data_IF_034901563685
#
_entry.id   IF_034901563685
#
_cell.length_a   1.000
_cell.length_b   1.000
_cell.length_c   1.000
_cell.angle_alpha   90.00
_cell.angle_beta   90.00
_cell.angle_gamma   90.00
#
_symmetry.space_group_name_H-M   'P 1'
#
loop_
_entity.id
_entity.type
_entity.pdbx_description
1 polymer ?
#
# COMPACT_ATOMS: atom_id res chain seq x y z
N UNK A 1 44.96 -25.27 -1.28
CA UNK A 1 45.21 -23.57 -2.08
C UNK A 1 45.17 -24.08 -3.54
N UNK A 2 44.29 -24.10 -4.71
CA UNK A 2 44.32 -23.28 -5.50
C UNK A 2 44.87 -24.55 -6.51
N UNK A 3 44.08 -24.58 -7.04
CA UNK A 3 43.92 -25.52 -8.42
C UNK A 3 42.68 -25.42 -9.54
N UNK A 4 42.53 -24.02 -9.84
CA UNK A 4 41.43 -24.07 -10.63
C UNK A 4 41.71 -25.00 -11.67
N UNK A 5 40.75 -25.60 -12.61
CA UNK A 5 40.81 -25.93 -14.11
C UNK A 5 40.11 -25.20 -14.72
N UNK A 6 40.68 -24.83 -15.54
CA UNK A 6 39.58 -23.74 -16.40
C UNK A 6 39.18 -25.26 -17.57
N UNK A 7 38.14 -25.42 -17.83
CA UNK A 7 37.77 -26.32 -18.92
C UNK A 7 36.09 -25.70 -19.34
N UNK A 8 36.73 -25.13 -20.47
CA UNK A 8 35.92 -24.12 -21.61
C UNK A 8 34.80 -25.45 -22.10
N UNK A 9 33.67 -25.28 -21.51
CA UNK A 9 32.03 -26.14 -22.17
C UNK A 9 31.73 -25.27 -22.91
N UNK A 10 32.12 -24.40 -23.88
CA UNK A 10 30.93 -24.09 -25.41
C UNK A 10 30.07 -25.13 -25.30
N UNK A 11 28.43 -24.55 -24.72
CA UNK A 11 27.41 -23.95 -24.97
C UNK A 11 26.44 -25.76 -25.64
N UNK A 12 25.41 -26.31 -24.60
CA UNK A 12 24.32 -26.59 -24.97
C UNK A 12 24.05 -26.73 -23.44
N UNK A 13 23.20 -25.93 -23.41
CA UNK A 13 22.13 -25.94 -21.79
C UNK A 13 21.95 -24.64 -20.86
N UNK A 14 21.18 -23.54 -22.12
CA UNK A 14 20.51 -22.50 -21.40
C UNK A 14 19.24 -23.06 -21.49
N UNK A 15 19.00 -23.43 -20.69
CA UNK A 15 17.51 -23.85 -20.39
C UNK A 15 16.89 -23.58 -18.95
N UNK A 16 17.63 -23.55 -17.52
CA UNK A 16 16.85 -23.35 -16.50
C UNK A 16 15.90 -22.86 -16.42
N UNK A 17 14.70 -23.53 -16.57
CA UNK A 17 14.07 -22.51 -16.65
C UNK A 17 13.33 -21.45 -15.75
N UNK A 18 13.79 -20.52 -16.26
CA UNK A 18 12.63 -19.25 -15.60
C UNK A 18 11.01 -19.91 -16.21
N UNK A 19 10.53 -20.72 -15.05
CA UNK A 19 9.08 -20.56 -15.34
C UNK A 19 8.74 -21.27 -14.44
N UNK A 20 7.14 -20.41 -13.49
CA UNK A 20 6.23 -21.08 -12.88
C UNK A 20 6.19 -20.93 -11.43
N UNK A 21 6.81 -19.63 -11.23
CA UNK A 21 6.42 -19.26 -9.49
C UNK A 21 6.39 -17.70 -9.84
N UNK A 22 6.13 -17.13 -10.37
CA UNK A 22 5.89 -16.14 -10.82
C UNK A 22 4.38 -15.57 -10.93
N UNK A 23 3.42 -16.19 -10.78
CA UNK A 23 1.72 -16.55 -10.23
C UNK A 23 1.26 -17.17 -9.11
N UNK A 24 1.27 -17.09 -8.40
CA UNK A 24 0.12 -16.31 -7.34
C UNK A 24 0.82 -16.22 -5.43
N UNK A 25 0.49 -15.21 -4.68
CA UNK A 25 -0.40 -13.78 -5.01
C UNK A 25 0.43 -12.59 -4.72
N UNK A 26 -0.06 -11.58 -5.48
CA UNK A 26 -0.21 -10.08 -4.80
C UNK A 26 -1.09 -9.98 -4.01
N UNK A 27 -0.65 -10.53 -2.77
CA UNK A 27 -1.47 -10.72 -1.64
C UNK A 27 -1.19 -9.64 -0.88
N UNK A 28 0.22 -9.13 -0.85
CA UNK A 28 1.11 -7.75 0.13
C UNK A 28 1.84 -6.64 -0.90
N UNK A 29 0.97 -6.23 -2.52
CA UNK A 29 1.41 -5.34 -2.72
C UNK A 29 -0.43 -4.67 -3.35
N UNK A 30 -0.82 -4.75 -2.80
CA UNK A 30 -2.15 -3.49 -2.80
C UNK A 30 -1.20 -2.43 -3.31
N UNK A 31 -1.31 -1.52 -4.48
CA UNK A 31 -1.02 -0.62 -4.42
C UNK A 31 -1.63 0.28 -3.08
N UNK A 32 -0.91 1.06 -2.49
CA UNK A 32 -1.35 1.69 -1.28
C UNK A 32 -1.87 2.86 -1.70
N UNK A 33 -2.87 3.02 -2.38
CA UNK A 33 -3.42 4.21 -2.14
C UNK A 33 -4.18 4.39 -1.08
N UNK A 34 -3.90 5.33 -0.06
CA UNK A 34 -4.57 5.74 0.98
C UNK A 34 -5.84 5.78 1.08
N UNK A 35 -6.66 4.82 1.26
CA UNK A 35 -7.75 4.08 0.82
C UNK A 35 -8.77 3.89 2.06
N UNK A 36 -9.79 4.54 2.73
CA UNK A 36 -10.54 4.15 3.77
C UNK A 36 -10.95 2.64 3.69
N UNK A 37 -10.57 1.98 4.60
CA UNK A 37 -10.34 0.50 4.44
C UNK A 37 -11.72 -0.36 4.64
N UNK A 38 -12.66 0.81 5.71
CA UNK A 38 -14.08 0.39 6.26
C UNK A 38 -14.96 1.55 5.94
N UNK A 39 -16.41 1.71 6.75
CA UNK A 39 -17.34 2.85 6.25
C UNK A 39 -17.10 3.27 7.76
N UNK A 40 -17.05 4.66 7.63
CA UNK A 40 -16.72 5.61 9.05
C UNK A 40 -17.30 6.93 8.71
N UNK A 41 -16.87 7.84 9.86
CA UNK A 41 -17.59 9.06 10.19
C UNK A 41 -16.77 10.15 9.76
N UNK A 42 -17.08 10.97 8.98
CA UNK A 42 -16.00 12.32 8.63
C UNK A 42 -16.28 13.17 10.21
N UNK A 43 -15.00 13.30 11.03
CA UNK A 43 -14.51 13.71 12.23
C UNK A 43 -15.16 15.16 12.25
N UNK A 44 -15.22 16.22 11.05
CA UNK A 44 -15.14 17.39 11.22
C UNK A 44 -16.82 17.65 10.82
N UNK A 45 -17.79 16.99 9.46
CA UNK A 45 -19.30 17.24 9.51
C UNK A 45 -19.92 16.12 9.80
N UNK A 46 -19.94 15.08 10.39
CA UNK A 46 -20.19 13.93 10.92
C UNK A 46 -20.85 12.95 9.71
N UNK A 47 -20.67 13.12 8.63
CA UNK A 47 -20.83 12.62 7.62
C UNK A 47 -21.11 11.27 7.14
N UNK A 48 -21.77 10.36 6.66
CA UNK A 48 -21.08 9.27 6.56
C UNK A 48 -19.97 8.97 5.25
N UNK A 49 -19.30 8.25 5.60
CA UNK A 49 -18.04 7.92 4.31
C UNK A 49 -17.81 6.34 4.28
N UNK A 50 -18.08 5.77 3.00
CA UNK A 50 -17.41 4.63 2.23
C UNK A 50 -16.55 4.15 2.23
N UNK A 51 -16.33 2.82 2.48
CA UNK A 51 -14.64 2.44 2.21
C UNK A 51 -14.66 2.45 0.36
N UNK A 52 -13.35 2.63 0.41
CA UNK A 52 -12.77 3.18 -0.88
C UNK A 52 -12.60 5.02 -0.98
N UNK A 53 -13.33 5.39 -0.07
CA UNK A 53 -12.46 6.86 0.05
C UNK A 53 -10.99 7.04 -0.21
N UNK A 54 -10.69 7.71 -0.61
CA UNK A 54 -9.21 8.52 -1.69
C UNK A 54 -8.65 9.96 -0.31
N UNK A 55 -9.91 10.38 0.09
CA UNK A 55 -9.90 11.54 0.63
C UNK A 55 -10.06 11.27 2.14
N UNK A 56 -8.26 10.82 2.66
CA UNK A 56 -8.17 10.29 3.66
C UNK A 56 -6.99 11.10 4.87
N UNK A 57 -6.67 11.28 5.60
CA UNK A 57 -5.63 11.31 6.78
C UNK A 57 -5.49 10.31 7.52
N UNK A 58 -3.87 9.79 7.61
CA UNK A 58 -3.43 8.79 8.64
C UNK A 58 -3.10 9.97 10.15
N UNK A 59 -3.95 9.45 10.80
CA UNK A 59 -3.64 10.43 12.58
C UNK A 59 -3.18 9.45 13.11
N UNK A 60 -2.23 9.25 14.60
CA UNK A 60 -2.04 7.83 15.44
C UNK A 60 -2.44 6.48 15.29
N UNK A 61 -2.02 6.32 13.60
CA UNK A 61 -1.76 5.28 13.51
C UNK A 61 -3.49 4.42 12.60
N UNK A 62 -4.29 5.32 13.04
CA UNK A 62 -5.48 5.56 12.31
C UNK A 62 -6.14 6.42 11.49
N UNK A 63 -6.32 5.84 10.05
CA UNK A 63 -6.85 6.04 8.81
C UNK A 63 -8.41 6.76 8.85
N UNK A 64 -8.16 8.01 8.74
CA UNK A 64 -9.64 9.33 9.05
C UNK A 64 -10.12 9.46 7.42
N UNK A 65 -11.57 9.38 7.28
CA UNK A 65 -12.24 9.84 5.96
C UNK A 65 -12.83 10.65 6.14
N UNK A 66 -12.86 11.81 4.74
CA UNK A 66 -13.66 12.67 4.99
C UNK A 66 -14.44 13.25 3.82
N UNK A 67 -15.52 13.66 4.07
CA UNK A 67 -16.20 13.76 2.95
C UNK A 67 -16.04 14.43 1.41
N UNK A 68 -15.58 15.35 1.86
CA UNK A 68 -14.47 16.61 0.70
C UNK A 68 -12.88 17.20 1.62
N UNK A 69 -12.44 18.01 0.55
CA UNK A 69 -11.31 18.31 0.49
C UNK A 69 -10.91 19.19 1.67
N UNK A 70 -12.33 20.03 2.05
CA UNK A 70 -12.23 21.05 3.07
C UNK A 70 -12.02 20.48 4.48
N UNK A 71 -12.79 19.44 4.62
CA UNK A 71 -13.25 18.76 5.85
C UNK A 71 -11.70 18.07 6.12
N UNK A 72 -11.08 17.00 5.40
CA UNK A 72 -9.65 16.90 5.19
C UNK A 72 -8.79 18.37 6.02
N UNK A 73 -8.66 18.95 5.13
CA UNK A 73 -7.61 20.31 5.63
C UNK A 73 -8.09 20.64 6.72
N UNK A 74 -8.84 20.98 7.03
CA UNK A 74 -9.71 21.55 8.39
C UNK A 74 -9.47 20.45 9.58
N UNK A 75 -9.23 19.31 9.24
CA UNK A 75 -8.72 18.11 10.40
C UNK A 75 -6.87 18.19 10.36
N UNK A 76 -6.49 17.91 9.14
CA UNK A 76 -5.20 18.21 9.23
C UNK A 76 -4.99 19.30 9.67
N UNK A 77 -5.02 20.87 9.99
CA UNK A 77 -4.75 21.63 10.85
C UNK A 77 -4.76 21.78 12.21
N UNK A 78 -5.84 20.79 12.90
CA UNK A 78 -5.16 20.93 14.12
C UNK A 78 -6.68 19.26 14.43
N UNK A 79 -5.79 18.10 14.39
CA UNK A 79 -6.35 16.60 14.21
C UNK A 79 -6.77 16.67 15.79
N UNK A 80 -5.92 16.95 17.01
CA UNK A 80 -5.89 16.91 17.96
C UNK A 80 -7.92 17.36 18.85
N UNK A 81 -8.24 18.61 17.71
CA UNK A 81 -9.55 18.93 18.40
C UNK A 81 -10.80 18.07 17.85
N UNK A 82 -10.05 17.36 16.75
CA UNK A 82 -11.56 16.65 16.16
C UNK A 82 -11.46 14.84 16.66
N UNK A 83 -10.63 14.56 17.56
CA UNK A 83 -10.24 13.21 17.69
C UNK A 83 -10.53 13.27 19.57
N UNK A 84 -11.19 12.75 20.09
CA UNK A 84 -11.09 12.57 21.54
C UNK A 84 -10.76 11.00 22.15
#
# INVERSE_FOLDING_TARGET
>A
MKRAVLILALGLGFLQAFSANVQTEIKQQKVAVDTLKKDGIDPICKMKVKAGNTKTVVFEKATYGFCSESCKKTFAANPKKYIK
#
